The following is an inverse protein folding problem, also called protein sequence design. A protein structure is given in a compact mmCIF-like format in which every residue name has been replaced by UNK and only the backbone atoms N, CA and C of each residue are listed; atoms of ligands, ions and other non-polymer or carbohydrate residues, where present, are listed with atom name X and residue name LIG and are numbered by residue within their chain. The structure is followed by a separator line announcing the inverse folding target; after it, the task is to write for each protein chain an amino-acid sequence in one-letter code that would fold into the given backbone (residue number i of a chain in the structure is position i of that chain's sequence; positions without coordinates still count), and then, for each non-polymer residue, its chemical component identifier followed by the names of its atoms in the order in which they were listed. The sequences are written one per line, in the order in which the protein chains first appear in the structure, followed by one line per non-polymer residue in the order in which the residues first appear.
data_IF_302861454194
#
_entry.id   IF_302861454194
#
_cell.length_a   1.000
_cell.length_b   1.000
_cell.length_c   1.000
_cell.angle_alpha   90.00
_cell.angle_beta   90.00
_cell.angle_gamma   90.00
#
_symmetry.space_group_name_H-M   'P 1'
#
loop_
_entity.id
_entity.type
_entity.pdbx_description
1 polymer ?
#
# COMPACT_ATOMS: atom_id res chain seq x y z
N UNK A 1 -17.84 -19.96 -1.79
CA UNK A 1 -17.49 -18.27 -0.92
C UNK A 1 -15.93 -18.83 0.20
N UNK A 2 -15.72 -20.00 0.26
CA UNK A 2 -14.64 -20.14 1.28
C UNK A 2 -13.07 -19.89 0.39
N UNK A 3 -13.58 -20.47 -0.27
CA UNK A 3 -12.46 -20.54 -1.58
C UNK A 3 -11.94 -19.17 -2.35
N UNK A 4 -12.61 -18.06 -2.42
CA UNK A 4 -12.45 -17.22 -2.87
C UNK A 4 -12.13 -15.90 -1.83
N UNK A 5 -12.21 -15.78 -0.54
CA UNK A 5 -12.08 -15.42 0.65
C UNK A 5 -10.44 -15.97 1.41
N UNK A 6 -10.61 -17.30 0.78
CA UNK A 6 -8.89 -17.75 0.85
C UNK A 6 -7.90 -16.82 -0.03
N UNK A 7 -8.01 -17.14 -0.88
CA UNK A 7 -7.50 -16.44 -1.82
C UNK A 7 -7.35 -14.76 -2.06
N UNK A 8 -8.44 -14.17 -1.38
CA UNK A 8 -8.07 -12.70 -1.44
C UNK A 8 -6.86 -12.18 -0.34
N UNK A 9 -7.36 -13.04 1.12
CA UNK A 9 -6.73 -12.91 1.87
C UNK A 9 -4.81 -13.55 1.94
N UNK A 10 -5.04 -14.25 0.89
CA UNK A 10 -3.49 -14.73 0.43
C UNK A 10 -2.91 -13.87 -0.17
N UNK A 11 -3.71 -13.20 -1.20
CA UNK A 11 -2.86 -11.90 -2.24
C UNK A 11 -2.90 -10.57 -1.19
N UNK A 12 -3.65 -10.34 -0.05
CA UNK A 12 -3.52 -9.15 0.30
C UNK A 12 -2.24 -9.57 1.47
N UNK A 13 -1.94 -10.87 1.79
CA UNK A 13 -0.85 -11.43 2.60
C UNK A 13 0.57 -11.09 2.02
N UNK A 14 0.33 -11.76 0.82
CA UNK A 14 1.87 -11.52 0.38
C UNK A 14 1.55 -9.92 -0.24
N UNK A 15 1.33 -9.32 -0.63
CA UNK A 15 1.07 -7.97 -0.98
C UNK A 15 1.62 -6.99 0.37
N UNK A 16 1.09 -7.32 1.57
CA UNK A 16 1.74 -6.69 2.94
C UNK A 16 3.07 -7.12 3.22
N UNK A 17 3.49 -8.60 3.40
CA UNK A 17 5.00 -9.25 2.75
C UNK A 17 6.11 -8.59 2.02
N UNK A 18 5.34 -8.49 0.82
CA UNK A 18 6.19 -7.87 -0.31
C UNK A 18 6.59 -6.40 -0.06
N UNK A 19 5.80 -5.59 0.47
CA UNK A 19 5.72 -4.29 1.04
C UNK A 19 6.74 -4.11 2.11
N UNK A 20 6.42 -4.92 3.01
CA UNK A 20 7.15 -4.32 4.62
C UNK A 20 8.35 -4.63 4.31
N UNK A 21 9.02 -6.06 3.74
CA UNK A 21 10.12 -6.78 3.80
C UNK A 21 11.18 -6.46 2.40
N UNK A 22 10.66 -6.22 1.47
CA UNK A 22 11.48 -5.85 0.17
C UNK A 22 11.03 -4.35 -0.12
N UNK A 23 10.03 -3.72 -0.05
CA UNK A 23 10.19 -2.12 -0.52
C UNK A 23 10.76 -1.42 0.45
N UNK A 24 9.92 -1.45 1.61
CA UNK A 24 10.03 -0.52 3.09
C UNK A 24 11.48 -0.60 3.63
N UNK A 25 12.40 -1.75 3.60
CA UNK A 25 12.95 -2.64 4.62
C UNK A 25 12.77 -2.64 5.73
N UNK A 26 11.03 -2.49 6.62
CA UNK A 26 10.60 -2.23 7.96
C UNK A 26 10.93 -3.19 8.49
N UNK A 27 11.82 -3.28 9.63
CA UNK A 27 11.63 -3.89 10.68
C UNK A 27 10.62 -3.24 11.70
N UNK A 28 10.27 -5.06 12.33
CA UNK A 28 9.16 -5.14 13.12
C UNK A 28 8.53 -3.60 14.00
N UNK A 29 7.56 -3.27 13.44
CA UNK A 29 6.62 -2.10 14.06
C UNK A 29 6.95 -0.63 13.42
N UNK A 30 8.04 -0.44 12.55
CA UNK A 30 8.08 0.89 12.24
C UNK A 30 7.46 1.70 10.95
N UNK A 31 6.16 0.92 10.45
CA UNK A 31 5.44 1.74 9.43
C UNK A 31 3.93 1.94 10.38
N UNK A 32 3.31 3.16 10.40
CA UNK A 32 2.75 3.89 11.04
C UNK A 32 0.76 2.98 10.74
N UNK A 33 0.44 2.75 11.86
CA UNK A 33 -1.00 2.45 11.23
C UNK A 33 -1.82 3.42 10.88
N UNK A 34 -2.57 2.76 9.88
CA UNK A 34 -3.47 3.64 9.09
C UNK A 34 -4.60 3.70 9.56
N UNK A 35 -5.15 4.63 10.36
CA UNK A 35 -6.81 4.67 10.65
C UNK A 35 -7.53 4.35 9.84
N UNK A 36 -7.83 3.77 9.26
CA UNK A 36 -9.03 3.26 8.15
C UNK A 36 -10.32 3.33 8.99
N UNK A 37 -10.57 3.14 9.97
CA UNK A 37 -11.97 3.69 10.50
C UNK A 37 -12.35 5.01 10.59
N UNK A 38 -11.41 5.62 11.10
CA UNK A 38 -11.49 7.43 11.27
C UNK A 38 -10.59 8.46 10.28
N UNK A 39 -10.22 8.11 8.72
CA UNK A 39 -10.15 8.53 7.27
C UNK A 39 -11.56 9.34 6.98
N UNK A 40 -11.35 10.68 6.98
CA UNK A 40 -12.45 11.63 6.79
C UNK A 40 -11.40 12.16 5.19
N UNK A 41 -12.75 12.26 4.57
CA UNK A 41 -11.78 12.82 2.92
C UNK A 41 -13.11 13.79 2.66
N UNK A 42 -13.00 15.09 2.18
CA UNK A 42 -13.76 16.08 2.00
C UNK A 42 -14.67 16.06 0.38
N UNK A 43 -15.30 15.26 0.10
CA UNK A 43 -15.97 15.45 -1.65
C UNK A 43 -15.64 16.65 -2.01
N UNK A 44 -16.29 17.76 -1.54
CA UNK A 44 -16.70 18.95 -1.74
C UNK A 44 -15.23 20.39 -2.11
N UNK A 45 -14.07 19.05 -1.58
CA UNK A 45 -13.00 20.41 -2.32
C UNK A 45 -12.54 19.86 -2.89
N UNK A 46 -12.50 20.67 -3.97
CA UNK A 46 -11.84 20.60 -5.46
C UNK A 46 -10.64 21.08 -5.74
N UNK A 47 -9.89 22.10 -4.44
CA UNK A 47 -8.22 22.34 -4.74
C UNK A 47 -7.08 21.05 -5.55
N UNK A 48 -6.21 21.86 -6.31
CA UNK A 48 -5.25 20.98 -6.79
C UNK A 48 -4.78 20.49 -5.68
N UNK A 49 -4.28 18.96 -5.82
CA UNK A 49 -3.78 18.61 -4.48
C UNK A 49 -4.03 18.12 -3.51
N UNK A 50 -5.65 18.57 -3.17
CA UNK A 50 -6.39 17.83 -2.28
C UNK A 50 -6.44 16.40 -1.87
N UNK A 51 -6.66 15.61 -0.85
CA UNK A 51 -6.18 14.37 -0.29
C UNK A 51 -6.67 14.37 1.05
N UNK A 52 -7.00 13.27 1.09
CA UNK A 52 -7.75 13.04 2.82
C UNK A 52 -6.39 12.60 3.69
N UNK A 53 -5.10 13.31 3.59
CA UNK A 53 -4.09 13.23 4.57
C UNK A 53 -4.23 15.10 4.78
N UNK A 54 -4.83 15.88 4.33
CA UNK A 54 -5.03 17.15 4.57
C UNK A 54 -6.18 17.82 5.19
N UNK A 55 -7.21 16.70 5.23
CA UNK A 55 -8.31 16.96 6.35
C UNK A 55 -8.04 16.74 7.56
N UNK A 56 -8.33 18.13 8.30
CA UNK A 56 -7.93 17.96 9.50
C UNK A 56 -8.71 17.24 10.50
N UNK A 57 -9.60 16.81 10.02
CA UNK A 57 -10.50 15.82 10.75
C UNK A 57 -9.86 14.19 10.82
N UNK A 58 -9.37 13.88 10.58
CA UNK A 58 -8.09 12.60 9.89
C UNK A 58 -6.84 12.85 10.99
N UNK A 59 -7.14 12.07 12.05
CA UNK A 59 -5.70 11.93 12.96
C UNK A 59 -4.88 11.00 12.23
N UNK A 60 -3.98 11.86 11.61
CA UNK A 60 -3.15 10.87 10.91
C UNK A 60 -1.63 10.81 11.96
N UNK A 61 -1.42 9.41 12.00
CA UNK A 61 -0.39 9.23 12.98
C UNK A 61 1.10 9.89 12.91
N UNK A 62 1.51 10.62 11.72
CA UNK A 62 2.71 11.10 11.49
C UNK A 62 2.44 12.49 10.30
N UNK A 63 3.74 12.67 9.85
CA UNK A 63 3.67 13.57 9.11
C UNK A 63 3.44 13.24 7.23
N UNK A 64 2.32 12.92 6.84
CA UNK A 64 1.65 11.92 5.49
C UNK A 64 3.08 12.36 4.88
N UNK A 65 3.43 13.10 3.98
CA UNK A 65 3.60 13.82 3.29
C UNK A 65 5.45 13.40 3.17
N UNK A 66 5.96 13.19 4.80
CA UNK A 66 7.81 13.82 4.94
C UNK A 66 8.06 12.15 5.10
N UNK A 67 6.91 11.46 5.37
CA UNK A 67 7.43 10.42 6.88
C UNK A 67 8.12 9.28 5.98
N UNK A 68 7.50 9.44 4.29
CA UNK A 68 8.56 8.14 4.02
C UNK A 68 10.02 9.12 3.49
N UNK A 69 10.48 9.61 3.16
CA UNK A 69 11.60 10.97 3.26
C UNK A 69 12.22 10.71 4.10
N UNK A 70 11.66 11.27 5.50
CA UNK A 70 12.36 11.86 6.54
C UNK A 70 12.80 10.00 7.85
N UNK A 71 11.98 8.78 7.41
CA UNK A 71 12.70 7.45 7.31
C UNK A 71 13.98 7.03 6.46
N UNK A 72 13.79 7.33 5.04
CA UNK A 72 14.60 6.94 4.29
C UNK A 72 16.34 8.06 5.01
N UNK A 73 16.12 9.23 5.03
CA UNK A 73 17.19 10.25 5.73
C UNK A 73 17.52 9.07 7.39
N UNK A 74 16.51 9.36 8.26
CA UNK A 74 17.03 8.41 9.14
C UNK A 74 17.95 7.14 9.18
N UNK A 75 16.81 6.07 8.33
CA UNK A 75 17.45 4.96 8.14
C UNK A 75 18.47 4.83 6.80
N UNK A 76 19.23 5.89 6.34
CA UNK A 76 20.15 6.02 4.90
C UNK A 76 20.91 5.53 4.89
N UNK A 77 21.84 4.95 5.74
CA UNK A 77 22.97 3.95 5.56
C UNK A 77 22.99 2.53 5.61
N UNK A 78 21.82 1.60 6.51
CA UNK A 78 21.04 0.64 5.23
C UNK A 78 20.80 0.12 4.17
N UNK A 79 20.17 1.56 3.71
CA UNK A 79 19.45 1.20 2.57
C UNK A 79 20.12 1.78 1.76
N UNK A 80 21.12 2.69 1.80
CA UNK A 80 22.19 3.40 0.71
C UNK A 80 23.15 2.40 0.72
N UNK A 81 23.89 1.02 1.59
CA UNK A 81 24.56 0.31 1.64
C UNK A 81 24.08 -1.03 0.54
N UNK A 82 22.85 -1.04 0.48
CA UNK A 82 22.14 -1.99 -0.58
C UNK A 82 21.93 -1.44 -2.22
N UNK A 83 22.30 -0.08 -2.25
CA UNK A 83 21.84 -0.07 -3.25
C UNK A 83 23.27 0.56 -4.03
N UNK A 84 24.43 0.76 -2.97
CA UNK A 84 25.41 2.05 -3.53
C UNK A 84 26.89 0.95 -2.64
N UNK A 85 27.53 1.02 -3.16
CA UNK A 85 28.57 0.32 -3.17
C UNK A 85 29.97 1.40 -1.62
N UNK A 86 30.04 0.77 -0.80
CA UNK A 86 30.58 1.61 0.18
C UNK A 86 32.25 2.05 -0.15
N UNK A 87 32.56 1.07 -1.18
CA UNK A 87 33.95 1.70 -1.46
C UNK A 87 34.43 2.33 -2.44
N UNK A 88 33.46 2.31 -3.62
CA UNK A 88 33.54 3.39 -4.82
C UNK A 88 32.17 4.19 -5.34
N UNK A 89 31.01 4.22 -4.04
CA UNK A 89 30.17 4.82 -4.42
C UNK A 89 29.20 4.24 -5.81
N UNK A 90 29.52 3.44 -6.33
CA UNK A 90 28.96 2.92 -7.43
C UNK A 90 27.68 2.29 -7.40
N UNK A 91 26.64 2.48 -8.37
CA UNK A 91 24.86 2.06 -7.81
C UNK A 91 25.18 0.04 -8.26
N UNK A 92 25.11 -0.45 -7.21
CA UNK A 92 24.67 -1.81 -7.40
C UNK A 92 23.70 -2.47 -7.61
N UNK A 93 23.89 -2.33 -9.35
CA UNK A 93 22.53 -2.39 -10.72
C UNK A 93 22.11 -3.23 -10.44
N UNK A 94 22.61 -4.48 -9.80
CA UNK A 94 21.78 -5.95 -9.76
C UNK A 94 20.59 -6.09 -8.72
N UNK A 95 21.02 -4.96 -7.17
CA UNK A 95 20.30 -4.98 -6.23
C UNK A 95 19.16 -3.67 -7.26
N UNK A 96 19.56 -3.30 -7.51
CA UNK A 96 18.09 -1.94 -8.04
C UNK A 96 17.49 -2.88 -8.89
N UNK A 97 17.73 -3.44 -10.07
CA UNK A 97 16.92 -4.91 -11.02
C UNK A 97 16.32 -5.34 -10.27
N UNK A 98 16.59 -6.21 -9.16
CA UNK A 98 15.97 -7.08 -8.33
C UNK A 98 14.61 -6.38 -7.23
N UNK A 99 15.03 -5.06 -6.94
CA UNK A 99 14.16 -3.95 -6.41
C UNK A 99 13.24 -3.36 -7.36
N UNK A 100 13.65 -3.58 -8.60
CA UNK A 100 12.37 -2.63 -9.18
C UNK A 100 11.58 -4.13 -9.64
N UNK A 101 12.09 -5.21 -9.81
CA UNK A 101 11.14 -6.59 -9.70
C UNK A 101 10.08 -6.54 -9.11
N UNK A 102 10.70 -6.46 -7.56
CA UNK A 102 9.69 -6.82 -6.11
C UNK A 102 8.82 -5.42 -6.41
N UNK A 103 9.41 -4.19 -7.00
CA UNK A 103 7.65 -3.16 -6.99
C UNK A 103 6.99 -3.34 -8.38
N UNK A 104 7.42 -4.30 -9.34
CA UNK A 104 6.58 -4.91 -10.41
C UNK A 104 5.54 -5.71 -9.99
N UNK A 105 6.29 -6.83 -9.38
CA UNK A 105 5.08 -7.92 -8.53
C UNK A 105 4.52 -7.34 -7.31
N UNK A 106 4.86 -6.03 -6.54
CA UNK A 106 3.82 -5.66 -5.54
C UNK A 106 2.39 -5.34 -6.30
N UNK A 107 3.24 -4.19 -7.33
CA UNK A 107 2.12 -3.30 -8.05
C UNK A 107 0.47 -4.45 -9.13
N UNK A 108 1.19 -5.59 -9.72
CA UNK A 108 0.41 -6.50 -10.24
C UNK A 108 -0.49 -6.96 -8.88
N UNK A 109 0.21 -7.39 -7.60
CA UNK A 109 -0.74 -8.27 -6.51
C UNK A 109 -1.95 -7.02 -6.18
N UNK A 110 -1.45 -5.65 -5.77
CA UNK A 110 -2.58 -4.85 -5.84
C UNK A 110 -3.01 -4.47 -6.81
N UNK A 111 -2.82 -4.66 -7.92
CA UNK A 111 -4.16 -4.44 -9.12
C UNK A 111 -4.81 -5.24 -9.19
N UNK A 112 -4.82 -6.81 -8.72
CA UNK A 112 -5.30 -7.89 -8.66
C UNK A 112 -6.25 -7.64 -7.58
N UNK A 113 -5.79 -7.33 -6.15
CA UNK A 113 -6.37 -7.15 -5.12
C UNK A 113 -7.77 -5.77 -5.60
N UNK A 114 -7.19 -4.82 -5.86
CA UNK A 114 -8.49 -3.95 -6.32
C UNK A 114 -9.05 -3.67 -6.95
N UNK A 115 -8.77 -4.57 -7.91
CA UNK A 115 -10.29 -5.34 -9.11
C UNK A 115 -10.83 -6.20 -8.26
N UNK A 116 -10.10 -7.40 -7.74
CA UNK A 116 -10.97 -8.24 -7.01
C UNK A 116 -12.22 -7.26 -5.77
N UNK A 117 -11.57 -6.58 -4.82
CA UNK A 117 -12.41 -6.15 -4.28
C UNK A 117 -13.69 -4.90 -5.14
N UNK A 118 -13.43 -4.60 -6.10
CA UNK A 118 -14.19 -4.08 -7.13
C UNK A 118 -15.92 -5.43 -7.29
N UNK A 119 -15.14 -5.93 -8.36
CA UNK A 119 -15.92 -7.04 -8.57
C UNK A 119 -16.95 -7.95 -7.41
N UNK A 120 -16.26 -7.80 -6.47
CA UNK A 120 -16.54 -8.19 -5.26
C UNK A 120 -18.11 -7.37 -5.05
N UNK A 121 -18.02 -6.39 -4.92
CA UNK A 121 -19.14 -5.11 -4.85
C UNK A 121 -20.11 -5.16 -5.67
N UNK A 122 -19.78 -5.48 -7.03
CA UNK A 122 -20.80 -5.09 -8.28
C UNK A 122 -21.11 -7.07 -8.01
N UNK A 123 -20.49 -7.78 -7.54
CA UNK A 123 -21.61 -8.91 -7.83
C UNK A 123 -22.28 -9.02 -6.59
N UNK A 124 -21.62 -8.55 -5.08
CA UNK A 124 -22.60 -8.44 -3.80
C UNK A 124 -24.45 -7.38 -4.14
N UNK A 125 -24.09 -6.21 -4.97
CA UNK A 125 -25.01 -5.46 -5.18
C UNK A 125 -25.94 -6.34 -6.44
N UNK A 126 -25.29 -7.14 -7.08
CA UNK A 126 -26.15 -7.67 -8.36
C UNK A 126 -27.22 -8.73 -7.74
N UNK A 127 -26.38 -9.70 -6.88
CA UNK A 127 -27.07 -10.71 -5.65
C UNK A 127 -27.83 -9.98 -4.72
N UNK A 128 -27.82 -8.77 -4.38
CA UNK A 128 -28.58 -8.30 -3.05
C UNK A 128 -29.80 -7.87 -3.89
N UNK A 129 -29.69 -7.84 -4.97
CA UNK A 129 -31.11 -6.87 -5.43
C UNK A 129 -31.75 -7.65 -6.02
N UNK A 130 -31.51 -9.31 -6.74
CA UNK A 130 -32.11 -10.56 -6.96
C UNK A 130 -33.13 -11.23 -5.63
N UNK A 131 -32.85 -10.90 -4.60
CA UNK A 131 -33.22 -11.06 -3.19
C UNK A 131 -34.77 -10.31 -2.86
N UNK A 132 -34.86 -9.09 -3.50
CA UNK A 132 -35.53 -8.04 -3.12
C UNK A 132 -36.74 -7.90 -4.07
N UNK A 133 -36.63 -8.78 -5.21
CA UNK A 133 -37.92 -8.41 -6.40
C UNK A 133 -38.44 -10.09 -6.91
N UNK A 134 -38.85 -10.99 -5.77
CA UNK A 134 -39.43 -12.24 -5.85
C UNK A 134 -41.03 -11.69 -4.95
N UNK A 135 -41.80 -11.89 -5.84
CA UNK A 135 -43.20 -11.72 -5.15
C UNK A 135 -43.32 -12.88 -4.03
#
# INVERSE_FOLDING_TARGET
MGDFRGFIHGLISSARQILHNELLFSENGSVPTIPWQAIYDDPTETAHGWNFLKDTRTPWPVEGEQWLIGRFRQHGSPVRQRFIESSAGRLRMAAINVYLQRVAYFREKLAIAIHAAHSSHVAGMIYGRGITEQP
#
